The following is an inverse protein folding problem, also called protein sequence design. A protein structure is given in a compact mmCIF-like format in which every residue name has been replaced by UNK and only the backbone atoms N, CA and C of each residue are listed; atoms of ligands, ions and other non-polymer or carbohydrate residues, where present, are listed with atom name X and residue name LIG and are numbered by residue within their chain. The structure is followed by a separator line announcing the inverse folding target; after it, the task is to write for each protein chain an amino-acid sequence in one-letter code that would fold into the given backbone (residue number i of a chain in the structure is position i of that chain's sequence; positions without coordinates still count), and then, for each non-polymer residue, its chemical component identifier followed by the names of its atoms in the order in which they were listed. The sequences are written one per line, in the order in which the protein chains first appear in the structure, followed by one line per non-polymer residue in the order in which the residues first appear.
data_IF_643272417321
#
_entry.id   IF_643272417321
#
_cell.length_a   1.000
_cell.length_b   1.000
_cell.length_c   1.000
_cell.angle_alpha   90.00
_cell.angle_beta   90.00
_cell.angle_gamma   90.00
#
_symmetry.space_group_name_H-M   'P 1'
#
loop_
_entity.id
_entity.type
_entity.pdbx_description
1 polymer ?
#
# COMPACT_ATOMS: atom_id res chain seq x y z
N UNK A 1 8.97 -36.19 -14.84
CA UNK A 1 9.47 -34.55 -13.84
C UNK A 1 9.04 -34.27 -12.50
N UNK A 2 7.93 -34.54 -12.14
CA UNK A 2 8.30 -34.59 -10.66
C UNK A 2 9.18 -35.49 -9.66
N UNK A 3 9.03 -36.45 -9.87
CA UNK A 3 10.36 -37.20 -9.63
C UNK A 3 11.61 -36.32 -9.40
N UNK A 4 11.94 -35.32 -10.10
CA UNK A 4 12.97 -34.34 -10.39
C UNK A 4 13.12 -33.35 -9.49
N UNK A 5 11.81 -32.97 -9.06
CA UNK A 5 11.09 -31.92 -8.33
C UNK A 5 11.37 -32.34 -6.86
N UNK A 6 11.46 -33.99 -6.26
CA UNK A 6 11.40 -34.09 -5.39
C UNK A 6 9.39 -34.34 -4.70
N UNK A 7 8.79 -33.50 -5.31
CA UNK A 7 7.75 -33.26 -4.89
C UNK A 7 6.61 -34.50 -5.22
N UNK A 8 5.16 -35.17 -4.67
CA UNK A 8 4.64 -35.67 -5.08
C UNK A 8 3.42 -35.51 -6.25
N UNK A 9 3.54 -36.32 -7.28
CA UNK A 9 2.78 -36.38 -8.71
C UNK A 9 1.22 -35.47 -8.63
N UNK A 10 0.52 -35.27 -7.71
CA UNK A 10 -0.93 -34.74 -7.02
C UNK A 10 -0.64 -33.67 -7.07
N UNK A 11 0.34 -32.99 -6.40
CA UNK A 11 0.98 -31.87 -6.00
C UNK A 11 1.72 -31.25 -7.34
N UNK A 12 2.41 -31.51 -7.99
CA UNK A 12 2.37 -31.16 -9.32
C UNK A 12 1.01 -30.80 -9.99
N UNK A 13 0.59 -31.80 -10.09
CA UNK A 13 -0.58 -31.69 -10.90
C UNK A 13 -1.83 -30.35 -10.36
N UNK A 14 -2.13 -30.43 -9.22
CA UNK A 14 -2.82 -29.57 -8.78
C UNK A 14 -1.77 -27.84 -9.00
N UNK A 15 -0.48 -27.86 -8.84
CA UNK A 15 -0.02 -26.23 -9.35
C UNK A 15 -0.27 -26.36 -10.99
N UNK A 16 -0.09 -27.04 -11.68
CA UNK A 16 -0.53 -26.65 -13.15
C UNK A 16 -1.84 -26.44 -13.17
N UNK A 17 -2.53 -27.14 -12.65
CA UNK A 17 -3.81 -26.85 -12.70
C UNK A 17 -4.96 -25.23 -12.12
N UNK A 18 -4.05 -24.90 -11.09
CA UNK A 18 -4.11 -23.91 -10.06
C UNK A 18 -3.57 -23.05 -11.39
N UNK A 19 -2.83 -22.92 -11.97
CA UNK A 19 -2.36 -21.81 -12.89
C UNK A 19 -3.12 -21.79 -14.01
N UNK A 20 -3.42 -22.77 -14.80
CA UNK A 20 -3.99 -23.17 -15.82
C UNK A 20 -5.51 -21.84 -15.71
N UNK A 21 -5.80 -22.22 -14.02
CA UNK A 21 -7.25 -21.80 -13.64
C UNK A 21 -7.13 -20.09 -13.05
N UNK A 22 -5.61 -19.45 -13.54
CA UNK A 22 -5.50 -18.50 -12.95
C UNK A 22 -5.21 -17.91 -11.43
N UNK A 23 -5.48 -19.10 -10.91
CA UNK A 23 -5.51 -19.39 -9.10
C UNK A 23 -4.13 -19.66 -8.37
N UNK A 24 -3.12 -19.61 -9.39
CA UNK A 24 -1.99 -19.33 -9.12
C UNK A 24 -1.22 -17.63 -8.69
N UNK A 25 -1.06 -17.70 -7.42
CA UNK A 25 -0.84 -16.15 -7.09
C UNK A 25 0.74 -16.10 -6.92
N UNK A 26 1.28 -15.78 -8.01
CA UNK A 26 2.66 -15.41 -7.82
C UNK A 26 2.80 -14.56 -6.93
N UNK A 27 4.76 -14.66 -6.29
CA UNK A 27 5.27 -13.89 -5.10
C UNK A 27 5.43 -12.49 -6.08
N UNK A 28 4.37 -11.91 -7.00
CA UNK A 28 4.23 -10.32 -7.14
C UNK A 28 3.92 -9.56 -6.32
N UNK A 29 4.10 -8.41 -6.51
CA UNK A 29 3.21 -7.20 -5.66
C UNK A 29 1.82 -7.10 -5.57
N UNK A 30 1.20 -7.84 -4.50
CA UNK A 30 -0.32 -7.75 -4.42
C UNK A 30 -0.82 -6.69 -5.00
N UNK A 31 -2.06 -6.55 -6.03
CA UNK A 31 -2.73 -5.60 -5.90
C UNK A 31 -3.19 -4.66 -5.16
N UNK A 32 -2.81 -3.54 -4.74
CA UNK A 32 -2.93 -2.33 -3.97
C UNK A 32 -4.40 -2.26 -3.98
N UNK A 33 -5.26 -2.42 -2.89
CA UNK A 33 -6.75 -2.68 -3.05
C UNK A 33 -7.03 -1.06 -2.71
N UNK A 34 -8.29 -0.65 -3.39
CA UNK A 34 -9.21 0.83 -3.41
C UNK A 34 -8.95 1.03 -2.14
N UNK A 35 -9.07 0.62 -1.01
CA UNK A 35 -8.81 1.37 0.66
C UNK A 35 -7.91 1.99 0.81
N UNK A 36 -6.58 0.80 0.43
CA UNK A 36 -5.30 1.41 0.83
C UNK A 36 -4.49 2.65 -0.15
N UNK A 37 -5.09 2.47 -1.33
CA UNK A 37 -5.09 4.03 -2.34
C UNK A 37 -5.64 5.15 -1.47
N UNK A 38 -6.95 4.82 -1.01
CA UNK A 38 -7.68 6.06 -0.72
C UNK A 38 -6.61 5.88 1.32
N UNK A 39 -6.74 5.34 1.69
CA UNK A 39 -6.21 5.33 2.93
C UNK A 39 -4.29 6.27 2.58
N UNK A 40 -4.04 6.11 1.49
CA UNK A 40 -2.40 7.12 1.45
C UNK A 40 -2.97 8.40 1.23
N UNK A 41 -4.29 8.97 0.04
CA UNK A 41 -4.76 9.33 -0.22
C UNK A 41 -4.90 11.01 0.87
N UNK A 42 -5.58 10.04 1.43
CA UNK A 42 -6.27 10.73 2.95
C UNK A 42 -4.92 11.27 4.15
N UNK A 43 -4.11 10.19 4.28
CA UNK A 43 -2.75 10.41 4.50
C UNK A 43 -2.19 11.64 4.29
N UNK A 44 -2.00 11.96 2.33
CA UNK A 44 -1.11 13.20 1.88
C UNK A 44 -1.74 14.63 2.56
N UNK A 45 -3.36 14.48 2.64
CA UNK A 45 -3.96 15.57 2.50
C UNK A 45 -3.84 15.66 4.35
N UNK A 46 -3.89 15.45 5.09
CA UNK A 46 -3.82 15.52 6.43
C UNK A 46 -2.65 15.91 6.69
N UNK A 47 -1.42 15.77 5.92
CA UNK A 47 -0.32 16.08 6.32
C UNK A 47 -0.43 17.41 5.84
N UNK A 48 -0.68 17.56 4.48
CA UNK A 48 -0.92 18.79 4.00
C UNK A 48 -1.55 19.90 4.92
N UNK A 49 -2.98 19.45 5.64
CA UNK A 49 -3.41 20.79 5.96
C UNK A 49 -2.64 20.70 7.24
N UNK A 50 -2.21 19.78 8.16
CA UNK A 50 -1.19 19.92 9.47
C UNK A 50 -0.39 21.19 9.35
N UNK A 51 0.30 21.12 7.77
CA UNK A 51 1.38 22.04 7.16
C UNK A 51 1.03 23.58 7.42
N UNK A 52 0.05 23.45 6.86
CA UNK A 52 -1.16 24.85 6.34
C UNK A 52 -1.51 25.44 7.67
N UNK A 53 -1.85 24.42 8.59
CA UNK A 53 -2.31 24.81 9.78
C UNK A 53 -1.25 25.64 10.53
N UNK A 54 0.02 24.95 10.82
CA UNK A 54 1.40 25.59 11.62
C UNK A 54 1.79 26.30 10.94
N UNK A 55 1.81 26.71 9.45
CA UNK A 55 2.29 28.12 8.97
C UNK A 55 1.62 28.82 9.39
N UNK A 56 -0.16 28.87 9.55
CA UNK A 56 -1.09 30.57 9.71
C UNK A 56 -0.76 30.30 11.17
N UNK A 57 -0.67 29.35 12.28
CA UNK A 57 -0.31 29.57 13.90
C UNK A 57 0.96 30.15 13.86
N UNK A 58 2.11 29.70 12.83
CA UNK A 58 3.44 30.93 13.18
C UNK A 58 2.94 31.92 12.84
N UNK A 59 2.80 33.06 11.77
CA UNK A 59 1.94 33.89 11.19
C UNK A 59 1.38 34.31 11.96
N UNK A 60 0.42 34.00 12.52
CA UNK A 60 -0.17 34.73 13.67
C UNK A 60 0.58 34.77 15.04
N UNK A 61 1.45 34.06 15.65
CA UNK A 61 2.10 34.27 16.78
C UNK A 61 3.12 35.46 16.75
N UNK A 62 3.47 35.47 14.93
CA UNK A 62 5.00 36.37 14.96
C UNK A 62 3.76 37.71 14.83
N UNK A 63 2.82 37.89 13.84
CA UNK A 63 2.15 39.23 14.50
C UNK A 63 2.48 39.65 15.92
N UNK A 64 1.57 38.93 16.54
CA UNK A 64 0.81 39.12 17.88
C UNK A 64 2.16 39.50 18.64
N UNK A 65 3.36 39.03 18.52
CA UNK A 65 4.35 39.69 18.89
C UNK A 65 4.60 41.43 18.42
N UNK A 66 4.83 41.92 17.25
CA UNK A 66 5.13 42.94 16.87
C UNK A 66 3.83 43.85 16.74
N UNK A 67 2.78 43.51 17.26
CA UNK A 67 1.81 44.32 17.59
C UNK A 67 1.75 44.93 19.43
N UNK A 68 2.80 44.67 19.92
CA UNK A 68 2.97 45.01 21.47
C UNK A 68 4.20 45.93 21.78
#
# INVERSE_FOLDING_TARGET
MSARLGIADQTLHNWVKADREGKLAGAGPKPVSPEQMELARLRAEVARLKMERDILKKAAAYFAKESV
#
